data_IF_732222051423
#
_entry.id   IF_732222051423
#
_cell.length_a   1.000
_cell.length_b   1.000
_cell.length_c   1.000
_cell.angle_alpha   90.00
_cell.angle_beta   90.00
_cell.angle_gamma   90.00
#
_symmetry.space_group_name_H-M   'P 1'
#
loop_
_entity.id
_entity.type
_entity.pdbx_description
1 polymer ?
2 non-polymer ?
3 non-polymer ?
4 water ?
#
# COMPACT_ATOMS: atom_id res chain seq x y z
N UNK A 2 26.17 -7.92 6.93
CA UNK A 2 25.88 -6.58 7.50
C UNK A 2 24.38 -6.40 7.72
N UNK A 3 24.01 -5.32 8.40
CA UNK A 3 22.61 -5.03 8.69
C UNK A 3 21.88 -4.75 7.37
N UNK A 4 22.57 -4.07 6.46
CA UNK A 4 22.01 -3.75 5.15
C UNK A 4 21.69 -5.03 4.35
N UNK A 5 22.57 -6.03 4.43
CA UNK A 5 22.34 -7.27 3.72
C UNK A 5 21.16 -8.01 4.34
N UNK A 6 21.06 -7.93 5.67
CA UNK A 6 20.00 -8.58 6.41
C UNK A 6 18.64 -7.96 6.09
N UNK A 7 18.59 -6.64 6.02
CA UNK A 7 17.36 -5.93 5.71
C UNK A 7 16.90 -6.22 4.29
N UNK A 8 17.83 -6.18 3.34
CA UNK A 8 17.51 -6.45 1.94
C UNK A 8 16.91 -7.85 1.82
N UNK A 9 17.50 -8.79 2.55
CA UNK A 9 17.03 -10.17 2.54
C UNK A 9 15.62 -10.27 3.10
N UNK A 10 15.39 -9.60 4.22
CA UNK A 10 14.08 -9.63 4.88
C UNK A 10 12.96 -9.04 4.02
N UNK A 11 13.27 -7.96 3.31
CA UNK A 11 12.26 -7.30 2.48
C UNK A 11 12.18 -7.86 1.06
N UNK A 12 13.14 -8.71 0.70
CA UNK A 12 13.15 -9.32 -0.62
C UNK A 12 13.47 -8.41 -1.79
N UNK A 13 14.20 -7.32 -1.53
CA UNK A 13 14.56 -6.37 -2.56
C UNK A 13 15.73 -6.82 -3.45
N UNK A 14 15.72 -6.39 -4.70
CA UNK A 14 16.77 -6.73 -5.66
C UNK A 14 17.35 -5.44 -6.23
N UNK A 15 18.63 -5.48 -6.64
CA UNK A 15 19.33 -4.32 -7.21
C UNK A 15 18.72 -3.86 -8.53
N UNK A 16 18.27 -4.82 -9.32
CA UNK A 16 17.67 -4.53 -10.61
C UNK A 16 16.54 -5.52 -10.88
N UNK A 17 15.47 -5.04 -11.49
CA UNK A 17 14.35 -5.91 -11.81
C UNK A 17 13.94 -5.74 -13.26
N UNK A 18 13.22 -6.75 -13.77
CA UNK A 18 12.72 -6.76 -15.13
C UNK A 18 11.26 -6.33 -14.99
N UNK A 19 10.93 -5.13 -15.48
CA UNK A 19 9.58 -4.58 -15.34
C UNK A 19 8.43 -5.51 -15.75
N UNK A 20 8.43 -5.97 -16.99
CA UNK A 20 7.36 -6.86 -17.46
C UNK A 20 7.29 -8.14 -16.64
N UNK A 21 8.45 -8.70 -16.30
CA UNK A 21 8.50 -9.92 -15.51
C UNK A 21 7.88 -9.71 -14.12
N UNK A 22 8.12 -8.54 -13.53
CA UNK A 22 7.56 -8.26 -12.21
C UNK A 22 6.05 -8.00 -12.28
N UNK A 23 5.61 -7.47 -13.42
CA UNK A 23 4.18 -7.21 -13.62
C UNK A 23 3.49 -8.57 -13.63
N UNK A 24 4.07 -9.53 -14.33
CA UNK A 24 3.49 -10.87 -14.39
C UNK A 24 3.56 -11.60 -13.06
N UNK A 25 4.62 -11.37 -12.28
CA UNK A 25 4.74 -12.05 -10.99
C UNK A 25 3.59 -11.60 -10.07
N UNK A 26 3.30 -10.30 -10.07
CA UNK A 26 2.23 -9.76 -9.22
C UNK A 26 0.84 -10.15 -9.71
N UNK A 27 0.63 -10.14 -11.03
CA UNK A 27 -0.66 -10.51 -11.56
C UNK A 27 -0.94 -12.00 -11.38
N UNK A 28 0.05 -12.85 -11.65
CA UNK A 28 -0.15 -14.28 -11.48
C UNK A 28 -0.39 -14.63 -10.02
N UNK A 29 0.21 -13.83 -9.14
CA UNK A 29 0.07 -14.01 -7.70
C UNK A 29 -1.38 -13.80 -7.30
N UNK A 30 -1.95 -12.67 -7.75
CA UNK A 30 -3.34 -12.38 -7.45
C UNK A 30 -4.26 -13.44 -8.04
N UNK A 31 -4.02 -13.82 -9.29
CA UNK A 31 -4.84 -14.83 -9.95
C UNK A 31 -4.76 -16.16 -9.20
N UNK A 32 -3.57 -16.53 -8.77
CA UNK A 32 -3.38 -17.78 -8.05
C UNK A 32 -4.13 -17.80 -6.72
N UNK A 33 -4.10 -16.67 -6.02
CA UNK A 33 -4.79 -16.59 -4.74
C UNK A 33 -6.29 -16.74 -4.92
N UNK A 34 -6.85 -16.03 -5.91
CA UNK A 34 -8.28 -16.10 -6.16
C UNK A 34 -8.73 -17.49 -6.60
N UNK A 35 -7.87 -18.23 -7.27
CA UNK A 35 -8.23 -19.58 -7.72
C UNK A 35 -8.17 -20.59 -6.57
N UNK A 36 -7.36 -20.26 -5.56
CA UNK A 36 -7.18 -21.11 -4.38
C UNK A 36 -8.29 -20.89 -3.35
N UNK A 37 -8.87 -19.68 -3.37
CA UNK A 37 -9.97 -19.32 -2.47
C UNK A 37 -11.09 -18.79 -3.36
N UNK A 38 -11.80 -19.70 -4.06
CA UNK A 38 -12.88 -19.30 -4.96
C UNK A 38 -14.08 -18.56 -4.37
N UNK A 39 -14.16 -18.43 -3.04
CA UNK A 39 -15.28 -17.69 -2.47
C UNK A 39 -15.02 -16.19 -2.55
N UNK A 40 -13.78 -15.82 -2.88
CA UNK A 40 -13.43 -14.42 -3.03
C UNK A 40 -13.88 -13.98 -4.42
N UNK A 41 -14.78 -13.00 -4.47
CA UNK A 41 -15.30 -12.53 -5.74
C UNK A 41 -14.83 -11.14 -6.14
N UNK A 42 -14.18 -10.42 -5.22
CA UNK A 42 -13.74 -9.08 -5.54
C UNK A 42 -12.45 -8.67 -4.85
N UNK A 43 -11.74 -7.75 -5.50
CA UNK A 43 -10.51 -7.18 -4.96
C UNK A 43 -10.88 -5.74 -4.67
N UNK A 44 -10.61 -5.30 -3.45
CA UNK A 44 -10.92 -3.93 -3.02
C UNK A 44 -9.64 -3.15 -2.80
N UNK A 45 -9.57 -1.95 -3.38
CA UNK A 45 -8.38 -1.12 -3.23
C UNK A 45 -8.70 0.37 -3.18
N UNK A 46 -8.12 1.05 -2.20
CA UNK A 46 -8.33 2.49 -2.09
C UNK A 46 -7.45 3.18 -3.10
N UNK A 47 -8.04 4.06 -3.91
CA UNK A 47 -7.30 4.78 -4.95
C UNK A 47 -7.12 6.24 -4.53
N UNK A 48 -5.87 6.69 -4.46
CA UNK A 48 -5.56 8.05 -4.02
C UNK A 48 -5.07 8.98 -5.12
N UNK A 49 -4.78 8.44 -6.30
CA UNK A 49 -4.29 9.26 -7.38
C UNK A 49 -2.77 9.31 -7.38
N UNK A 50 -2.17 8.56 -6.46
CA UNK A 50 -0.72 8.52 -6.34
C UNK A 50 -0.10 7.32 -7.03
N UNK A 51 1.23 7.29 -7.07
CA UNK A 51 1.96 6.21 -7.71
C UNK A 51 1.59 4.80 -7.26
N UNK A 52 1.74 4.54 -5.96
CA UNK A 52 1.48 3.21 -5.43
C UNK A 52 0.10 2.61 -5.67
N UNK A 53 -0.97 3.36 -5.37
CA UNK A 53 -2.31 2.83 -5.60
C UNK A 53 -2.65 2.73 -7.08
N UNK A 54 -2.06 3.60 -7.91
CA UNK A 54 -2.34 3.53 -9.34
C UNK A 54 -1.70 2.25 -9.89
N UNK A 55 -0.48 1.94 -9.46
CA UNK A 55 0.19 0.73 -9.92
C UNK A 55 -0.57 -0.51 -9.44
N UNK A 56 -0.85 -0.57 -8.15
CA UNK A 56 -1.57 -1.72 -7.59
C UNK A 56 -2.94 -1.87 -8.26
N UNK A 57 -3.63 -0.77 -8.50
CA UNK A 57 -4.94 -0.81 -9.15
C UNK A 57 -4.90 -1.41 -10.55
N UNK A 58 -3.91 -1.00 -11.34
CA UNK A 58 -3.81 -1.51 -12.71
C UNK A 58 -3.57 -3.02 -12.66
N UNK A 59 -2.70 -3.45 -11.76
CA UNK A 59 -2.41 -4.87 -11.63
C UNK A 59 -3.64 -5.68 -11.19
N UNK A 60 -4.44 -5.11 -10.31
CA UNK A 60 -5.65 -5.79 -9.84
C UNK A 60 -6.66 -5.97 -10.98
N UNK A 61 -6.86 -4.91 -11.76
CA UNK A 61 -7.82 -4.98 -12.86
C UNK A 61 -7.34 -6.00 -13.90
N UNK A 62 -6.04 -6.04 -14.14
CA UNK A 62 -5.48 -6.98 -15.10
C UNK A 62 -5.74 -8.41 -14.64
N UNK A 63 -5.55 -8.65 -13.35
CA UNK A 63 -5.77 -9.99 -12.79
C UNK A 63 -7.22 -10.41 -12.95
N UNK A 64 -8.14 -9.51 -12.64
CA UNK A 64 -9.57 -9.80 -12.77
C UNK A 64 -9.92 -10.02 -14.24
N UNK A 65 -9.46 -9.13 -15.11
CA UNK A 65 -9.72 -9.25 -16.55
C UNK A 65 -9.34 -10.64 -17.06
N UNK A 66 -8.12 -11.07 -16.75
CA UNK A 66 -7.63 -12.37 -17.19
C UNK A 66 -8.42 -13.54 -16.61
N UNK A 67 -8.73 -13.45 -15.31
CA UNK A 67 -9.49 -14.51 -14.67
C UNK A 67 -10.88 -14.67 -15.26
N UNK A 68 -11.52 -13.54 -15.60
CA UNK A 68 -12.85 -13.62 -16.19
C UNK A 68 -12.79 -14.35 -17.53
N UNK A 69 -11.82 -13.99 -18.35
CA UNK A 69 -11.64 -14.59 -19.67
C UNK A 69 -11.27 -16.07 -19.61
N UNK A 70 -10.50 -16.44 -18.59
CA UNK A 70 -10.05 -17.82 -18.44
C UNK A 70 -11.10 -18.76 -17.84
N UNK A 71 -11.79 -18.31 -16.81
CA UNK A 71 -12.79 -19.13 -16.13
C UNK A 71 -14.22 -18.88 -16.60
N UNK A 72 -14.47 -17.69 -17.15
CA UNK A 72 -15.80 -17.37 -17.63
C UNK A 72 -16.72 -16.86 -16.52
N UNK A 73 -16.18 -16.74 -15.31
CA UNK A 73 -16.95 -16.28 -14.15
C UNK A 73 -17.15 -14.76 -14.24
N UNK A 74 -18.38 -14.34 -14.50
CA UNK A 74 -18.68 -12.93 -14.62
C UNK A 74 -18.94 -12.20 -13.30
N UNK A 75 -18.92 -12.93 -12.19
CA UNK A 75 -19.18 -12.31 -10.89
C UNK A 75 -17.93 -11.68 -10.27
N UNK A 76 -16.76 -11.99 -10.82
CA UNK A 76 -15.51 -11.42 -10.33
C UNK A 76 -15.45 -9.94 -10.68
N UNK A 77 -14.95 -9.13 -9.76
CA UNK A 77 -14.88 -7.70 -10.02
C UNK A 77 -13.78 -7.01 -9.23
N UNK A 78 -13.25 -5.94 -9.80
CA UNK A 78 -12.24 -5.15 -9.11
C UNK A 78 -12.99 -3.90 -8.67
N UNK A 79 -12.93 -3.59 -7.39
CA UNK A 79 -13.61 -2.42 -6.87
C UNK A 79 -12.61 -1.36 -6.41
N UNK A 80 -12.62 -0.22 -7.09
CA UNK A 80 -11.73 0.88 -6.73
C UNK A 80 -12.54 1.75 -5.77
N UNK A 81 -11.93 2.13 -4.66
CA UNK A 81 -12.62 2.95 -3.68
C UNK A 81 -11.96 4.30 -3.49
N UNK A 82 -12.71 5.37 -3.73
CA UNK A 82 -12.18 6.72 -3.53
C UNK A 82 -12.61 7.05 -2.10
N UNK A 83 -11.67 7.52 -1.28
CA UNK A 83 -11.96 7.83 0.12
C UNK A 83 -11.52 9.24 0.50
N UNK A 84 -12.07 10.26 -0.17
CA UNK A 84 -11.69 11.63 0.15
C UNK A 84 -12.12 12.10 1.54
N UNK A 85 -11.36 13.02 2.11
CA UNK A 85 -11.67 13.62 3.40
C UNK A 85 -12.21 14.99 3.00
N UNK A 86 -13.52 15.10 2.84
CA UNK A 86 -14.09 16.36 2.42
C UNK A 86 -13.82 16.53 0.93
N UNK A 87 -13.22 17.64 0.54
CA UNK A 87 -12.90 17.87 -0.87
C UNK A 87 -11.40 17.71 -1.09
N UNK A 88 -11.01 16.63 -1.76
CA UNK A 88 -9.60 16.35 -2.02
C UNK A 88 -9.08 17.24 -3.15
N UNK A 89 -7.93 17.87 -2.93
CA UNK A 89 -7.33 18.76 -3.92
C UNK A 89 -6.55 17.98 -4.99
N UNK A 90 -6.80 16.67 -5.07
CA UNK A 90 -6.12 15.81 -6.05
C UNK A 90 -7.10 15.08 -6.96
N UNK A 91 -8.38 15.45 -6.91
CA UNK A 91 -9.40 14.79 -7.71
C UNK A 91 -9.07 14.57 -9.19
N UNK A 92 -8.59 15.60 -9.89
CA UNK A 92 -8.25 15.44 -11.29
C UNK A 92 -7.25 14.32 -11.52
N UNK A 93 -6.28 14.20 -10.62
CA UNK A 93 -5.28 13.15 -10.73
C UNK A 93 -5.98 11.80 -10.52
N UNK A 94 -6.92 11.77 -9.59
CA UNK A 94 -7.67 10.54 -9.31
C UNK A 94 -8.49 10.17 -10.53
N UNK A 95 -9.07 11.18 -11.19
CA UNK A 95 -9.87 10.95 -12.38
C UNK A 95 -9.01 10.34 -13.48
N UNK A 96 -7.79 10.86 -13.64
CA UNK A 96 -6.88 10.35 -14.64
C UNK A 96 -6.42 8.93 -14.27
N UNK A 97 -6.24 8.68 -12.97
CA UNK A 97 -5.81 7.36 -12.51
C UNK A 97 -6.87 6.34 -12.87
N UNK A 98 -8.14 6.71 -12.66
CA UNK A 98 -9.27 5.84 -12.96
C UNK A 98 -9.35 5.57 -14.46
N UNK A 99 -9.16 6.61 -15.26
CA UNK A 99 -9.22 6.45 -16.72
C UNK A 99 -8.13 5.50 -17.21
N UNK A 100 -7.00 5.48 -16.51
CA UNK A 100 -5.88 4.61 -16.85
C UNK A 100 -6.13 3.17 -16.41
N UNK A 101 -6.72 3.00 -15.24
CA UNK A 101 -7.01 1.67 -14.69
C UNK A 101 -8.22 1.03 -15.35
N UNK A 102 -9.24 1.83 -15.63
CA UNK A 102 -10.48 1.33 -16.21
C UNK A 102 -11.08 0.26 -15.30
N UNK A 103 -11.31 0.61 -14.03
CA UNK A 103 -11.86 -0.30 -13.02
C UNK A 103 -13.30 -0.74 -13.31
N UNK A 104 -13.66 -1.95 -12.91
CA UNK A 104 -15.02 -2.45 -13.12
C UNK A 104 -16.03 -1.58 -12.38
N UNK A 105 -15.66 -1.16 -11.17
CA UNK A 105 -16.57 -0.37 -10.34
C UNK A 105 -15.79 0.62 -9.49
N UNK A 106 -16.36 1.80 -9.29
CA UNK A 106 -15.73 2.83 -8.47
C UNK A 106 -16.75 3.33 -7.44
N UNK A 107 -16.43 3.15 -6.17
CA UNK A 107 -17.28 3.62 -5.09
C UNK A 107 -16.60 4.80 -4.41
N UNK A 108 -17.37 5.84 -4.10
CA UNK A 108 -16.82 7.02 -3.45
C UNK A 108 -17.41 7.15 -2.05
N UNK A 109 -16.55 7.09 -1.04
CA UNK A 109 -16.98 7.19 0.35
C UNK A 109 -16.24 8.34 1.01
N UNK A 110 -16.97 9.36 1.44
CA UNK A 110 -16.33 10.49 2.10
C UNK A 110 -16.21 10.21 3.59
N UNK A 111 -14.97 10.12 4.07
CA UNK A 111 -14.71 9.79 5.46
C UNK A 111 -14.72 10.94 6.47
N UNK A 112 -14.97 12.16 6.00
CA UNK A 112 -14.96 13.30 6.89
C UNK A 112 -15.97 13.21 8.03
N UNK A 113 -17.20 12.81 7.73
CA UNK A 113 -18.22 12.72 8.75
C UNK A 113 -17.84 11.81 9.92
N UNK A 114 -17.32 10.63 9.59
CA UNK A 114 -16.92 9.66 10.60
C UNK A 114 -15.73 10.13 11.43
N UNK A 115 -14.76 10.77 10.78
CA UNK A 115 -13.58 11.27 11.48
C UNK A 115 -13.96 12.36 12.48
N UNK A 116 -14.82 13.28 12.05
CA UNK A 116 -15.24 14.36 12.94
C UNK A 116 -16.02 13.78 14.12
N UNK A 117 -16.83 12.75 13.85
CA UNK A 117 -17.61 12.12 14.91
C UNK A 117 -16.70 11.46 15.93
N UNK A 118 -15.68 10.75 15.46
CA UNK A 118 -14.74 10.08 16.36
C UNK A 118 -13.99 11.11 17.20
N UNK A 119 -13.66 12.23 16.58
CA UNK A 119 -12.95 13.27 17.30
C UNK A 119 -13.82 13.94 18.35
N UNK A 120 -15.10 14.09 18.05
CA UNK A 120 -16.00 14.73 19.01
C UNK A 120 -16.17 13.84 20.24
N UNK A 121 -16.25 12.53 20.02
CA UNK A 121 -16.40 11.59 21.13
C UNK A 121 -15.17 11.59 22.04
N UNK A 122 -13.99 11.74 21.43
CA UNK A 122 -12.75 11.75 22.20
C UNK A 122 -12.60 13.07 22.94
N UNK A 123 -13.00 14.16 22.29
CA UNK A 123 -12.91 15.48 22.88
C UNK A 123 -13.76 15.57 24.14
N UNK A 124 -14.97 15.03 24.08
CA UNK A 124 -15.85 15.07 25.24
C UNK A 124 -15.30 14.27 26.42
N UNK A 125 -14.50 13.26 26.11
CA UNK A 125 -13.89 12.40 27.12
C UNK A 125 -12.62 13.05 27.70
N UNK A 126 -12.07 14.02 26.97
CA UNK A 126 -10.88 14.71 27.45
C UNK A 126 -9.64 14.58 26.57
N UNK A 127 -9.81 14.02 25.38
CA UNK A 127 -8.68 13.81 24.48
C UNK A 127 -8.78 14.63 23.19
N UNK A 128 -7.84 15.54 23.00
CA UNK A 128 -7.77 16.37 21.79
C UNK A 128 -6.61 15.81 20.97
N UNK A 129 -6.80 15.68 19.66
CA UNK A 129 -5.75 15.12 18.82
C UNK A 129 -4.80 16.11 18.16
N UNK A 130 -3.57 15.67 17.93
CA UNK A 130 -2.57 16.48 17.27
C UNK A 130 -2.78 16.17 15.79
N UNK A 131 -2.25 17.01 14.91
CA UNK A 131 -2.41 16.78 13.47
C UNK A 131 -1.88 15.41 13.06
N UNK A 132 -0.77 15.01 13.67
CA UNK A 132 -0.16 13.72 13.35
C UNK A 132 -1.09 12.56 13.67
N UNK A 133 -1.68 12.57 14.86
CA UNK A 133 -2.59 11.52 15.28
C UNK A 133 -3.87 11.56 14.45
N UNK A 134 -4.31 12.76 14.06
CA UNK A 134 -5.51 12.85 13.25
C UNK A 134 -5.25 12.17 11.90
N UNK A 135 -4.02 12.29 11.43
CA UNK A 135 -3.64 11.67 10.16
C UNK A 135 -3.76 10.17 10.23
N UNK A 136 -3.35 9.59 11.35
CA UNK A 136 -3.44 8.13 11.52
C UNK A 136 -4.90 7.71 11.65
N UNK A 137 -5.68 8.57 12.28
CA UNK A 137 -7.10 8.33 12.47
C UNK A 137 -7.77 8.25 11.09
N UNK A 138 -7.38 9.15 10.19
CA UNK A 138 -7.95 9.13 8.85
C UNK A 138 -7.59 7.82 8.15
N UNK A 139 -6.34 7.38 8.31
CA UNK A 139 -5.88 6.15 7.68
C UNK A 139 -6.66 4.94 8.18
N UNK A 140 -6.98 4.92 9.48
CA UNK A 140 -7.74 3.82 10.06
C UNK A 140 -9.20 3.85 9.63
N UNK A 141 -9.75 5.04 9.41
CA UNK A 141 -11.13 5.11 8.95
C UNK A 141 -11.18 4.56 7.51
N UNK A 142 -10.14 4.82 6.72
CA UNK A 142 -10.11 4.32 5.36
C UNK A 142 -10.04 2.80 5.37
N UNK A 143 -9.29 2.24 6.32
CA UNK A 143 -9.16 0.79 6.45
C UNK A 143 -10.56 0.23 6.76
N UNK A 144 -11.25 0.85 7.72
CA UNK A 144 -12.58 0.41 8.10
C UNK A 144 -13.54 0.37 6.92
N UNK A 145 -13.57 1.43 6.13
CA UNK A 145 -14.46 1.50 4.98
C UNK A 145 -14.17 0.37 3.99
N UNK A 146 -12.89 0.17 3.72
CA UNK A 146 -12.50 -0.88 2.79
C UNK A 146 -12.88 -2.27 3.30
N UNK A 147 -12.70 -2.53 4.59
CA UNK A 147 -13.09 -3.82 5.12
C UNK A 147 -14.61 -4.02 5.16
N UNK A 148 -15.36 -2.94 5.35
CA UNK A 148 -16.82 -3.07 5.33
C UNK A 148 -17.26 -3.40 3.91
N UNK A 149 -16.63 -2.77 2.92
CA UNK A 149 -16.97 -3.04 1.52
C UNK A 149 -16.61 -4.48 1.17
N UNK A 150 -15.43 -4.93 1.61
CA UNK A 150 -14.99 -6.31 1.34
C UNK A 150 -15.93 -7.29 2.00
N UNK A 151 -16.41 -6.95 3.19
CA UNK A 151 -17.30 -7.83 3.91
C UNK A 151 -18.63 -8.05 3.20
N UNK A 152 -19.08 -7.02 2.49
CA UNK A 152 -20.35 -7.08 1.78
C UNK A 152 -20.26 -7.55 0.33
N UNK A 153 -19.05 -7.62 -0.21
CA UNK A 153 -18.87 -8.03 -1.59
C UNK A 153 -18.02 -9.29 -1.74
N UNK A 154 -17.85 -10.03 -0.65
CA UNK A 154 -17.05 -11.26 -0.66
C UNK A 154 -15.66 -10.97 -1.22
N UNK A 155 -15.02 -9.92 -0.71
CA UNK A 155 -13.70 -9.59 -1.22
C UNK A 155 -12.58 -9.54 -0.22
N UNK A 156 -11.40 -9.18 -0.71
CA UNK A 156 -10.22 -9.03 0.15
C UNK A 156 -9.67 -7.64 -0.15
N UNK A 157 -8.98 -7.08 0.84
CA UNK A 157 -8.42 -5.75 0.72
C UNK A 157 -6.97 -5.82 0.25
N UNK A 158 -6.68 -5.13 -0.84
CA UNK A 158 -5.35 -5.10 -1.42
C UNK A 158 -4.56 -3.92 -0.87
N UNK A 159 -3.31 -4.18 -0.47
CA UNK A 159 -2.47 -3.12 0.06
C UNK A 159 -1.43 -2.67 -0.93
N UNK A 160 -0.87 -1.49 -0.71
CA UNK A 160 0.14 -0.94 -1.61
C UNK A 160 1.54 -0.92 -0.99
N UNK A 161 1.69 -1.56 0.16
CA UNK A 161 2.98 -1.59 0.84
C UNK A 161 4.10 -2.17 -0.03
N UNK A 162 5.26 -1.53 0.00
CA UNK A 162 6.41 -1.97 -0.78
C UNK A 162 7.68 -1.79 0.05
N UNK A 163 8.81 -2.27 -0.48
CA UNK A 163 10.07 -2.19 0.25
C UNK A 163 10.47 -0.80 0.77
N UNK A 164 10.29 0.23 -0.06
CA UNK A 164 10.66 1.59 0.33
C UNK A 164 9.83 2.16 1.46
N UNK A 165 8.65 1.58 1.70
CA UNK A 165 7.82 2.04 2.79
C UNK A 165 7.98 1.12 3.99
N UNK A 166 8.11 -0.18 3.73
CA UNK A 166 8.29 -1.15 4.80
C UNK A 166 9.57 -0.96 5.60
N UNK A 167 10.65 -0.62 4.91
CA UNK A 167 11.95 -0.44 5.58
C UNK A 167 11.94 0.63 6.67
N UNK A 168 11.14 1.68 6.49
CA UNK A 168 11.08 2.73 7.49
C UNK A 168 9.79 2.66 8.32
N UNK A 169 8.91 1.73 7.96
CA UNK A 169 7.65 1.59 8.68
C UNK A 169 6.81 2.83 8.48
N UNK A 170 6.92 3.42 7.29
CA UNK A 170 6.18 4.63 6.98
C UNK A 170 4.75 4.33 6.51
N UNK A 171 3.95 3.82 7.43
CA UNK A 171 2.56 3.51 7.19
C UNK A 171 1.89 3.49 8.56
N UNK A 172 0.57 3.65 8.59
CA UNK A 172 -0.15 3.65 9.85
C UNK A 172 -0.49 2.23 10.27
N UNK A 173 -0.10 1.88 11.50
CA UNK A 173 -0.36 0.56 12.03
C UNK A 173 -1.87 0.34 12.07
N UNK A 174 -2.32 -0.69 11.35
CA UNK A 174 -3.73 -1.05 11.26
C UNK A 174 -4.52 0.02 10.51
N UNK A 175 -3.80 0.83 9.75
CA UNK A 175 -4.41 1.86 8.93
C UNK A 175 -4.19 1.40 7.50
N UNK A 176 -3.35 2.10 6.74
CA UNK A 176 -3.08 1.67 5.38
C UNK A 176 -2.22 0.40 5.43
N UNK A 177 -1.71 0.08 6.62
CA UNK A 177 -0.93 -1.13 6.79
C UNK A 177 -1.83 -2.31 7.10
N UNK A 178 -3.12 -2.02 7.31
CA UNK A 178 -4.07 -3.08 7.61
C UNK A 178 -4.72 -3.56 6.32
N UNK A 179 -4.12 -4.58 5.70
CA UNK A 179 -4.64 -5.12 4.46
C UNK A 179 -4.57 -6.65 4.44
N UNK A 180 -5.09 -7.26 3.39
CA UNK A 180 -5.07 -8.72 3.28
C UNK A 180 -3.96 -9.26 2.40
N UNK A 181 -3.74 -8.62 1.26
CA UNK A 181 -2.73 -9.08 0.32
C UNK A 181 -2.00 -7.88 -0.30
N UNK A 182 -0.67 -7.97 -0.32
CA UNK A 182 0.19 -6.89 -0.83
C UNK A 182 1.04 -7.32 -2.03
N UNK A 183 0.52 -7.12 -3.25
CA UNK A 183 1.24 -7.50 -4.48
C UNK A 183 2.48 -6.68 -4.86
N UNK A 184 2.71 -5.56 -4.20
CA UNK A 184 3.87 -4.74 -4.53
C UNK A 184 5.06 -4.99 -3.62
N UNK A 185 4.83 -5.69 -2.51
CA UNK A 185 5.89 -5.98 -1.54
C UNK A 185 7.09 -6.60 -2.26
N UNK A 186 8.26 -6.01 -2.04
CA UNK A 186 9.58 -6.40 -2.60
C UNK A 186 10.19 -5.31 -3.48
N UNK A 187 9.33 -4.47 -4.07
CA UNK A 187 9.78 -3.41 -4.96
C UNK A 187 10.15 -2.12 -4.23
N UNK A 188 11.14 -1.39 -4.73
CA UNK A 188 11.48 -0.12 -4.11
C UNK A 188 10.73 0.97 -4.88
N UNK A 189 10.87 2.23 -4.46
CA UNK A 189 10.13 3.31 -5.11
C UNK A 189 10.39 3.52 -6.60
N UNK A 190 11.64 3.70 -7.00
CA UNK A 190 11.94 3.90 -8.41
C UNK A 190 11.54 2.69 -9.27
N UNK A 191 11.60 1.49 -8.70
CA UNK A 191 11.23 0.30 -9.45
C UNK A 191 9.72 0.32 -9.71
N UNK A 192 8.97 0.91 -8.80
CA UNK A 192 7.53 1.01 -9.00
C UNK A 192 7.26 1.89 -10.20
N UNK A 193 8.06 2.93 -10.37
CA UNK A 193 7.89 3.84 -11.50
C UNK A 193 8.20 3.09 -12.79
N UNK A 194 9.18 2.19 -12.70
CA UNK A 194 9.61 1.37 -13.82
C UNK A 194 8.45 0.54 -14.33
N UNK A 195 7.68 -0.06 -13.42
CA UNK A 195 6.53 -0.86 -13.82
C UNK A 195 5.44 0.01 -14.45
N UNK A 196 5.22 1.19 -13.89
CA UNK A 196 4.20 2.09 -14.42
C UNK A 196 4.58 2.56 -15.82
N UNK A 197 5.86 2.83 -16.03
CA UNK A 197 6.32 3.26 -17.35
C UNK A 197 6.05 2.15 -18.36
N UNK A 198 6.29 0.91 -17.95
CA UNK A 198 6.07 -0.25 -18.81
C UNK A 198 4.59 -0.46 -19.12
N UNK A 199 3.72 0.06 -18.27
CA UNK A 199 2.28 -0.06 -18.47
C UNK A 199 1.74 1.16 -19.22
N UNK A 200 2.64 2.06 -19.61
CA UNK A 200 2.28 3.27 -20.34
C UNK A 200 1.43 4.24 -19.50
N UNK A 201 1.67 4.24 -18.19
CA UNK A 201 0.93 5.13 -17.30
C UNK A 201 1.29 6.59 -17.57
N UNK A 202 0.27 7.48 -17.61
CA UNK A 202 0.53 8.90 -17.85
C UNK A 202 1.60 9.42 -16.89
N UNK A 203 2.67 9.96 -17.47
CA UNK A 203 3.80 10.47 -16.70
C UNK A 203 3.47 11.29 -15.45
N UNK A 204 2.52 12.21 -15.56
CA UNK A 204 2.18 13.07 -14.42
C UNK A 204 1.59 12.33 -13.23
N UNK A 205 1.27 11.06 -13.39
CA UNK A 205 0.68 10.28 -12.32
C UNK A 205 1.71 9.68 -11.36
N UNK A 206 2.99 9.71 -11.72
CA UNK A 206 4.03 9.15 -10.85
C UNK A 206 5.31 9.96 -10.83
N UNK A 207 5.31 11.12 -11.49
CA UNK A 207 6.50 11.97 -11.51
C UNK A 207 6.12 13.41 -11.20
N UNK A 224 10.24 13.07 3.06
CA UNK A 224 10.53 14.44 3.59
C UNK A 224 11.12 14.32 4.99
N UNK A 225 10.93 15.33 5.83
CA UNK A 225 11.45 15.25 7.19
C UNK A 225 10.71 14.08 7.81
N UNK A 226 11.27 13.49 8.86
CA UNK A 226 10.70 12.29 9.46
C UNK A 226 11.14 11.38 8.33
N UNK A 227 12.32 10.80 8.52
CA UNK A 227 13.00 9.97 7.52
C UNK A 227 13.94 11.01 6.97
N UNK A 228 14.91 11.42 7.79
CA UNK A 228 15.87 12.43 7.36
C UNK A 228 16.68 11.97 6.17
N UNK A 229 16.01 11.31 5.24
CA UNK A 229 16.63 10.78 4.02
C UNK A 229 15.64 10.90 2.87
N UNK A 230 16.13 10.90 1.64
CA UNK A 230 15.26 10.99 0.47
C UNK A 230 14.92 9.59 -0.01
N UNK A 231 13.95 9.49 -0.92
CA UNK A 231 13.58 8.19 -1.47
C UNK A 231 14.74 7.59 -2.27
N UNK A 232 15.57 8.45 -2.85
CA UNK A 232 16.72 7.94 -3.61
C UNK A 232 17.70 7.30 -2.65
N UNK A 233 17.85 7.87 -1.46
CA UNK A 233 18.75 7.29 -0.46
C UNK A 233 18.22 5.91 -0.08
N UNK A 234 16.91 5.83 0.14
CA UNK A 234 16.29 4.56 0.51
C UNK A 234 16.40 3.53 -0.61
N UNK A 235 16.07 3.93 -1.84
CA UNK A 235 16.16 3.00 -2.95
C UNK A 235 17.57 2.49 -3.15
N UNK A 236 18.55 3.39 -3.08
CA UNK A 236 19.95 3.00 -3.23
C UNK A 236 20.34 1.99 -2.16
N UNK A 237 19.94 2.27 -0.92
CA UNK A 237 20.23 1.37 0.20
C UNK A 237 19.65 0.00 -0.10
N UNK A 238 18.38 -0.02 -0.50
CA UNK A 238 17.69 -1.27 -0.82
C UNK A 238 18.31 -2.03 -1.98
N UNK A 239 19.00 -1.31 -2.86
CA UNK A 239 19.65 -1.93 -4.01
C UNK A 239 21.05 -2.43 -3.68
N UNK A 240 21.45 -2.28 -2.42
CA UNK A 240 22.75 -2.74 -1.96
C UNK A 240 23.91 -1.81 -2.27
N UNK A 241 23.61 -0.56 -2.59
CA UNK A 241 24.65 0.41 -2.90
C UNK A 241 25.31 0.99 -1.67
N UNK A 242 26.49 1.54 -1.87
CA UNK A 242 27.26 2.15 -0.81
C UNK A 242 26.73 3.57 -0.64
N UNK A 243 26.17 3.86 0.53
CA UNK A 243 25.64 5.18 0.80
C UNK A 243 26.41 5.80 1.97
N UNK A 244 26.30 7.12 2.17
CA UNK A 244 27.01 7.74 3.28
C UNK A 244 26.63 7.01 4.58
N UNK A 245 27.60 6.82 5.47
CA UNK A 245 27.33 6.11 6.71
C UNK A 245 26.23 6.74 7.56
N UNK A 246 26.18 8.06 7.61
CA UNK A 246 25.16 8.74 8.40
C UNK A 246 23.78 8.42 7.85
N UNK A 247 23.70 8.26 6.52
CA UNK A 247 22.45 7.92 5.85
C UNK A 247 22.04 6.49 6.19
N UNK A 248 23.02 5.59 6.17
CA UNK A 248 22.77 4.19 6.50
C UNK A 248 22.27 4.07 7.94
N UNK A 249 22.88 4.82 8.85
CA UNK A 249 22.47 4.77 10.26
C UNK A 249 21.04 5.24 10.46
N UNK A 250 20.65 6.28 9.73
CA UNK A 250 19.30 6.83 9.84
C UNK A 250 18.27 5.79 9.39
N UNK A 251 18.52 5.21 8.23
CA UNK A 251 17.62 4.20 7.67
C UNK A 251 17.51 3.00 8.59
N UNK A 252 18.63 2.56 9.12
CA UNK A 252 18.65 1.42 10.02
C UNK A 252 17.95 1.73 11.34
N UNK A 253 18.08 2.97 11.80
CA UNK A 253 17.43 3.37 13.06
C UNK A 253 15.92 3.24 12.90
N UNK A 254 15.40 3.72 11.77
CA UNK A 254 13.97 3.64 11.48
C UNK A 254 13.53 2.19 11.40
N UNK A 255 14.34 1.37 10.73
CA UNK A 255 14.02 -0.05 10.58
C UNK A 255 13.87 -0.73 11.94
N UNK A 256 14.87 -0.55 12.80
CA UNK A 256 14.87 -1.14 14.12
C UNK A 256 13.72 -0.62 14.98
N UNK A 257 13.48 0.69 14.90
CA UNK A 257 12.43 1.33 15.66
C UNK A 257 11.02 0.85 15.30
N UNK A 258 10.83 0.43 14.06
CA UNK A 258 9.50 0.02 13.62
C UNK A 258 9.25 -1.46 13.36
N UNK A 259 10.06 -2.33 13.97
CA UNK A 259 9.87 -3.77 13.78
C UNK A 259 8.47 -4.20 14.26
N UNK A 260 7.96 -3.54 15.29
CA UNK A 260 6.63 -3.89 15.82
C UNK A 260 5.52 -3.74 14.77
N UNK A 261 5.75 -2.89 13.76
CA UNK A 261 4.74 -2.69 12.71
C UNK A 261 4.73 -3.80 11.66
N UNK A 262 5.83 -4.54 11.57
CA UNK A 262 5.94 -5.60 10.57
C UNK A 262 5.75 -7.00 11.16
N UNK A 263 5.31 -7.08 12.41
CA UNK A 263 5.09 -8.36 13.09
C UNK A 263 3.74 -8.35 13.82
N UNK A 264 3.18 -9.55 14.11
CA UNK A 264 1.90 -9.62 14.80
C UNK A 264 2.11 -9.09 16.23
N UNK A 265 1.02 -8.88 16.98
CA UNK A 265 1.12 -8.37 18.36
C UNK A 265 2.14 -9.14 19.20
N UNK A 266 2.89 -8.42 20.03
CA UNK A 266 3.93 -9.01 20.87
C UNK A 266 3.39 -9.87 22.01
N UNK A 267 3.99 -11.04 22.20
CA UNK A 267 3.58 -11.96 23.26
C UNK A 267 4.78 -12.33 24.13
N UNK A 268 4.52 -13.06 25.21
CA UNK A 268 5.59 -13.47 26.12
C UNK A 268 6.64 -14.35 25.44
N UNK A 269 6.32 -14.88 24.27
CA UNK A 269 7.23 -15.76 23.55
C UNK A 269 8.24 -15.02 22.66
N UNK A 270 7.96 -13.76 22.35
CA UNK A 270 8.85 -12.97 21.50
C UNK A 270 10.09 -12.50 22.21
N UNK A 271 11.19 -12.38 21.47
CA UNK A 271 12.44 -11.93 22.05
C UNK A 271 13.16 -10.95 21.14
N UNK A 272 12.59 -10.68 19.97
CA UNK A 272 13.23 -9.76 19.02
C UNK A 272 13.41 -8.37 19.63
N UNK A 273 12.49 -7.99 20.51
CA UNK A 273 12.56 -6.67 21.14
C UNK A 273 13.60 -6.58 22.25
N UNK A 274 14.18 -7.72 22.61
CA UNK A 274 15.17 -7.75 23.68
C UNK A 274 16.60 -7.57 23.18
N UNK A 275 16.77 -7.55 21.87
CA UNK A 275 18.11 -7.40 21.30
C UNK A 275 18.31 -6.01 20.70
X LIG B 1 2.13 4.92 -0.70
X LIG C 1 -0.86 7.41 1.50
X LIG C 1 0.47 7.87 1.09
X LIG C 1 -1.14 7.24 2.96
X LIG C 1 -1.93 8.33 0.79
X LIG C 1 -1.14 6.07 0.73
X LIG C 1 -1.42 4.81 1.40
X LIG C 1 -2.53 4.08 0.68
X LIG C 1 -3.76 4.40 1.35
X LIG C 1 -2.74 4.43 -0.77
X LIG C 1 -1.89 3.56 -1.53
X LIG C 1 -4.21 4.11 -0.93
X LIG C 1 -4.48 2.72 -1.09
X LIG C 1 -4.84 4.54 0.42
X LIG C 1 -5.36 5.95 0.43
X LIG C 1 -4.88 7.06 1.09
X LIG C 1 -5.45 8.18 0.75
X LIG C 1 -6.49 7.76 -0.05
X LIG C 1 -7.59 8.45 -0.64
X LIG C 1 -7.63 9.76 -0.68
X LIG C 1 -8.59 7.71 -1.22
X LIG C 1 -8.51 6.38 -1.24
X LIG C 1 -7.52 5.61 -0.72
X LIG C 1 -6.51 6.38 -0.16
X LIG D 1 -13.18 -10.41 10.05
X LIG D 1 -13.48 -9.03 9.60
X LIG D 1 -14.40 -11.30 10.04
X LIG D 1 -12.33 -10.45 11.30
X LIG D 1 -12.21 -10.94 8.85
X LIG D 1 -12.77 -11.31 7.56
X LIG D 1 -12.02 -10.40 6.56
X LIG D 1 -10.69 -10.98 6.33
X LIG D 1 -12.82 -10.35 5.09
X LIG D 1 -13.68 -9.12 5.13
X LIG D 1 -11.53 -10.20 4.12
X LIG D 1 -11.09 -8.87 4.01
X LIG D 1 -10.35 -10.97 4.94
X LIG D 1 -10.19 -12.37 4.48
X LIG D 1 -11.08 -13.45 4.63
X LIG D 1 -10.67 -14.66 4.15
X LIG D 1 -9.44 -14.28 3.61
X LIG D 1 -8.36 -15.09 3.08
X LIG D 1 -8.61 -16.43 2.87
X LIG D 1 -7.11 -14.45 2.82
X LIG D 1 -6.87 -13.15 3.06
X LIG D 1 -7.95 -12.33 3.57
X LIG D 1 -9.16 -12.89 3.78
#
# INVERSE_FOLDING_TARGET
MTLQQQIIKALGAKPQINAEEEIRRSVDFLKSYLQTYPFIKSLVLGISGGQDSTLAGKLCQMAINELRLETGNESLQFIAVRLPYGVQADEQDCQDAIAFIQPDRVLTVNIKGAVLASEQALREAGIELSDFVRGNEKARERMKAQYSIAGMTSGVVVGTDHAAEAITGFFTKYGDGGTDINPLYRLNKRQGKQLLAALACPEHLYKKAPTADLEDDRPSLPDEVALGVTYDNIDDYLEGKNVPQQVARTIENWYLKTEHKRRPPITVFDDFWKK
MG MG
AMP P O1P O2P O3P O5' C5' C4' O4' C3' O3' C2' O2' C1' N9 C8 N7 C5 C6 N6 N1 C2 N3 C4
AMP P O1P O2P O3P O5' C5' C4' O4' C3' O3' C2' O2' C1' N9 C8 N7 C5 C6 N6 N1 C2 N3 C4
#
